data_IF_797389885762
#
_entry.id   IF_797389885762
#
_cell.length_a   1.000
_cell.length_b   1.000
_cell.length_c   1.000
_cell.angle_alpha   90.00
_cell.angle_beta   90.00
_cell.angle_gamma   90.00
#
_symmetry.space_group_name_H-M   'P 1'
#
loop_
_entity.id
_entity.type
_entity.pdbx_description
1 polymer ?
#
# COMPACT_ATOMS: atom_id res chain seq x y z
N UNK A 1 -2.64 7.59 -3.05
CA UNK A 1 -2.05 6.35 -3.14
C UNK A 1 -2.73 4.76 -4.01
N UNK A 2 -2.81 4.29 -3.34
CA UNK A 2 -3.53 3.13 -4.27
C UNK A 2 -4.70 3.56 -5.11
N UNK A 3 -5.39 4.28 -5.14
CA UNK A 3 -6.28 4.68 -5.91
C UNK A 3 -5.92 5.40 -7.32
N UNK A 4 -3.95 6.37 -7.12
CA UNK A 4 -3.43 6.43 -7.65
C UNK A 4 -2.26 5.50 -8.44
N UNK A 5 -2.29 4.24 -8.22
CA UNK A 5 -1.53 3.41 -8.43
C UNK A 5 -2.26 2.85 -9.64
N UNK A 6 -3.32 3.21 -9.59
CA UNK A 6 -3.98 2.18 -10.88
C UNK A 6 -4.19 2.72 -12.16
N UNK A 7 -4.30 1.36 -12.93
CA UNK A 7 -3.78 1.57 -13.94
C UNK A 7 -2.16 1.31 -14.62
N UNK A 8 -1.60 2.09 -13.58
CA UNK A 8 0.01 2.42 -13.70
C UNK A 8 1.23 1.02 -13.74
N UNK A 9 2.05 0.76 -15.24
CA UNK A 9 2.72 0.04 -15.22
C UNK A 9 3.97 0.02 -14.58
N UNK A 10 4.67 -1.26 -14.32
CA UNK A 10 5.85 -1.04 -13.52
C UNK A 10 6.53 0.10 -13.71
N UNK A 11 6.52 0.77 -14.59
CA UNK A 11 7.65 1.85 -15.00
C UNK A 11 7.40 2.81 -13.94
N UNK A 12 6.13 3.63 -14.96
CA UNK A 12 5.53 4.48 -13.95
C UNK A 12 5.36 4.30 -12.49
N UNK A 13 5.11 2.94 -12.13
CA UNK A 13 5.25 3.06 -10.44
C UNK A 13 6.64 2.92 -9.81
N UNK A 14 7.25 2.59 -10.56
CA UNK A 14 8.77 3.03 -9.69
C UNK A 14 9.10 4.26 -9.97
N UNK A 15 8.82 5.09 -11.65
CA UNK A 15 9.08 6.69 -10.80
C UNK A 15 8.52 7.12 -10.10
N UNK A 16 6.86 6.53 -9.62
CA UNK A 16 6.51 7.07 -8.42
C UNK A 16 7.27 6.77 -7.04
N UNK A 17 7.70 5.65 -7.02
CA UNK A 17 8.95 5.46 -5.61
C UNK A 17 10.14 6.50 -6.07
N UNK A 18 10.21 6.54 -6.74
CA UNK A 18 11.61 7.63 -6.77
C UNK A 18 11.42 8.88 -6.73
N UNK A 19 10.11 9.22 -6.49
CA UNK A 19 9.58 10.55 -6.52
C UNK A 19 9.40 10.37 -4.83
N UNK A 20 8.90 9.53 -3.66
CA UNK A 20 8.70 9.20 -2.67
C UNK A 20 9.51 9.08 -2.13
N UNK A 21 10.62 8.54 -2.68
CA UNK A 21 12.36 8.38 -1.96
C UNK A 21 13.04 9.97 -1.86
N UNK A 22 12.83 10.29 -2.92
CA UNK A 22 13.31 11.83 -2.89
C UNK A 22 12.40 12.82 -1.48
N UNK A 23 11.24 12.75 -1.79
CA UNK A 23 10.36 13.42 -0.66
C UNK A 23 11.01 12.99 0.68
N UNK A 24 11.00 11.33 0.70
CA UNK A 24 11.42 11.03 2.04
C UNK A 24 13.02 11.32 2.46
N UNK A 25 13.50 11.88 1.43
CA UNK A 25 15.06 12.25 2.19
C UNK A 25 14.92 13.71 2.16
N UNK A 26 14.68 14.84 1.46
CA UNK A 26 14.12 15.95 2.06
C UNK A 26 13.30 16.15 3.55
N UNK A 27 12.55 15.38 3.96
CA UNK A 27 11.74 15.29 4.96
C UNK A 27 12.39 15.04 6.07
N UNK A 28 13.80 14.06 5.67
CA UNK A 28 14.72 13.53 7.04
C UNK A 28 15.62 14.39 7.19
N UNK A 29 15.58 15.66 6.55
CA UNK A 29 16.78 16.70 6.86
C UNK A 29 15.78 17.68 7.73
N UNK A 30 14.21 17.66 7.86
CA UNK A 30 13.38 18.40 8.78
C UNK A 30 13.75 17.53 9.91
N UNK A 31 14.32 18.04 11.26
CA UNK A 31 13.71 17.76 12.97
C UNK A 31 12.32 17.73 13.27
N UNK A 32 11.26 18.72 12.23
CA UNK A 32 9.63 18.87 13.06
C UNK A 32 8.91 17.91 11.79
N UNK A 33 9.54 17.40 10.45
CA UNK A 33 9.12 16.58 9.58
C UNK A 33 8.67 15.88 9.98
N UNK A 34 7.15 15.27 9.30
CA UNK A 34 6.34 14.03 9.45
C UNK A 34 6.67 12.21 8.98
N UNK A 35 7.98 11.93 9.38
CA UNK A 35 8.97 10.77 8.46
C UNK A 35 8.24 9.54 8.56
N UNK A 36 6.88 9.48 9.70
CA UNK A 36 6.09 7.85 9.31
C UNK A 36 5.04 8.03 8.45
N UNK A 37 4.26 8.88 7.83
CA UNK A 37 3.49 9.27 6.65
C UNK A 37 4.29 8.60 5.25
N UNK A 38 5.43 9.64 5.11
CA UNK A 38 6.80 9.55 4.37
C UNK A 38 7.08 7.97 4.17
N UNK A 39 7.57 7.24 5.09
CA UNK A 39 7.86 5.99 5.39
C UNK A 39 6.69 5.15 4.84
N UNK A 40 5.48 5.40 5.46
CA UNK A 40 4.63 4.80 5.11
C UNK A 40 4.17 4.84 3.34
N UNK A 41 4.32 5.66 2.85
CA UNK A 41 4.09 5.70 1.25
C UNK A 41 4.83 5.22 0.93
N UNK A 42 6.31 5.41 1.07
CA UNK A 42 7.74 4.94 0.30
C UNK A 42 7.33 3.17 0.36
N UNK A 43 7.17 2.68 1.44
CA UNK A 43 7.23 1.65 1.26
C UNK A 43 5.91 0.26 0.57
N UNK A 44 4.25 1.56 0.69
CA UNK A 44 3.77 1.11 0.01
C UNK A 44 3.67 1.23 -1.73
N UNK A 45 4.54 2.38 -2.35
CA UNK A 45 5.14 2.24 -3.39
C UNK A 45 6.13 1.05 -3.88
N UNK A 46 6.90 0.98 -2.87
CA UNK A 46 8.06 -0.32 -2.96
C UNK A 46 6.89 -1.75 -3.66
N UNK A 47 6.27 -1.77 -2.79
CA UNK A 47 5.30 -3.16 -2.52
C UNK A 47 4.65 -3.15 -3.82
N UNK A 48 4.26 -2.04 -4.57
CA UNK A 48 3.64 -2.00 -5.50
C UNK A 48 4.06 -2.54 -6.87
N UNK A 49 5.34 -1.79 -6.64
CA UNK A 49 6.04 -2.12 -7.99
C UNK A 49 6.76 -3.26 -7.66
N UNK A 50 7.17 -4.06 -6.58
CA UNK A 50 7.44 -4.85 -6.14
C UNK A 50 6.25 -6.15 -7.09
N UNK A 51 4.96 -5.61 -6.79
CA UNK A 51 3.97 -6.82 -6.88
C UNK A 51 3.91 -6.55 -8.59
N UNK A 52 3.75 -4.92 -9.68
CA UNK A 52 4.14 -5.57 -11.02
C UNK A 52 4.89 -5.89 -11.65
N UNK A 53 6.65 -5.86 -10.79
CA UNK A 53 7.52 -6.86 -11.77
C UNK A 53 7.18 -8.42 -11.57
N UNK A 54 6.42 -8.67 -10.35
CA UNK A 54 6.32 -10.38 -10.66
C UNK A 54 5.13 -10.67 -11.29
N UNK A 55 3.90 -9.58 -12.11
CA UNK A 55 2.94 -10.26 -12.39
C UNK A 55 2.52 -9.75 -13.60
N UNK A 56 3.26 -8.44 -14.65
CA UNK A 56 3.13 -7.87 -15.09
C UNK A 56 1.85 -7.66 -15.34
N UNK A 57 1.31 -5.74 -16.61
CA UNK A 57 0.51 -5.36 -16.85
C UNK A 57 0.02 -4.32 -15.76
N UNK A 58 -1.26 -3.49 -15.23
CA UNK A 58 -1.36 -2.56 -14.89
C UNK A 58 -1.61 -2.72 -13.46
N UNK A 59 -1.29 -1.97 -12.52
CA UNK A 59 -1.88 -2.36 -11.49
C UNK A 59 -3.62 -2.46 -11.13
N UNK A 60 -4.28 -3.12 -10.40
CA UNK A 60 -5.77 -3.24 -10.34
C UNK A 60 -5.20 -3.19 -8.56
N UNK A 61 -5.95 -2.64 -7.57
CA UNK A 61 -6.29 -2.65 -6.17
C UNK A 61 -7.52 -4.45 -6.18
N UNK A 62 -8.12 -4.54 -7.09
CA UNK A 62 -8.70 -5.65 -6.93
C UNK A 62 -8.05 -7.19 -7.25
N UNK A 63 -7.01 -7.12 -7.76
CA UNK A 63 -5.87 -7.96 -7.87
C UNK A 63 -4.94 -8.26 -7.19
N UNK A 64 -4.45 -7.06 -6.01
CA UNK A 64 -3.93 -6.78 -5.01
C UNK A 64 -3.53 -7.97 -3.69
N UNK A 65 -3.13 -9.22 -4.00
CA UNK A 65 -3.37 -10.03 -2.58
C UNK A 65 -3.19 -9.30 -1.36
N UNK A 66 -2.07 -8.55 -1.11
CA UNK A 66 -1.76 -7.90 -0.12
C UNK A 66 -2.86 -7.41 0.45
N UNK A 67 -3.34 -6.65 -0.39
CA UNK A 67 -4.82 -5.29 -0.19
C UNK A 67 -5.71 -6.33 0.48
N UNK A 68 -6.21 -7.52 -0.65
CA UNK A 68 -7.51 -8.04 -0.36
C UNK A 68 -7.24 -8.81 0.76
N UNK A 69 -6.18 -9.19 1.25
CA UNK A 69 -5.61 -9.97 2.45
C UNK A 69 -6.21 -8.75 3.74
N UNK A 70 -5.55 -7.66 3.64
CA UNK A 70 -6.02 -6.81 4.88
C UNK A 70 -7.59 -6.18 4.91
N UNK A 71 -8.29 -5.93 3.61
CA UNK A 71 -9.49 -5.94 3.67
C UNK A 71 -10.15 -7.29 4.31
N UNK A 72 -10.24 -8.12 3.97
CA UNK A 72 -10.51 -9.82 4.83
C UNK A 72 -10.84 -9.39 6.06
N UNK A 73 -9.03 -8.74 6.27
CA UNK A 73 -8.81 -8.68 8.15
C UNK A 73 -9.63 -8.03 9.04
N UNK A 74 -10.09 -6.87 8.31
CA UNK A 74 -10.85 -5.78 8.76
C UNK A 74 -12.41 -6.28 8.46
N UNK A 75 -12.86 -6.94 7.49
CA UNK A 75 -14.00 -7.48 7.66
C UNK A 75 -14.39 -8.43 9.07
N UNK A 76 -13.53 -9.27 9.04
CA UNK A 76 -13.33 -9.95 10.28
C UNK A 76 -13.35 -9.86 11.31
N UNK A 77 -12.27 -8.54 11.77
CA UNK A 77 -12.57 -8.01 13.08
C UNK A 77 -13.75 -7.42 13.07
N UNK A 78 -15.07 -7.02 12.43
CA UNK A 78 -16.22 -5.98 12.06
C UNK A 78 -16.99 -6.84 12.61
N UNK A 79 -16.92 -8.61 11.86
CA UNK A 79 -18.13 -9.39 12.24
C UNK A 79 -18.31 -9.47 13.40
N UNK A 80 -19.69 -9.63 13.99
CA UNK A 80 -20.01 -9.57 15.58
C UNK A 80 -19.74 -11.31 15.98
N UNK A 81 -19.30 -11.19 17.23
CA UNK A 81 -18.69 -13.28 17.46
C UNK A 81 -19.87 -13.71 17.22
N UNK A 82 -20.44 -14.81 16.38
CA UNK A 82 -21.12 -15.84 16.83
C UNK A 82 -21.35 -15.81 18.11
N UNK A 83 -22.03 -15.56 18.74
CA UNK A 83 -22.81 -15.74 20.20
C UNK A 83 -22.32 -16.98 21.02
N UNK A 84 -21.77 -17.46 21.76
CA UNK A 84 -22.26 -18.42 22.49
C UNK A 84 -23.19 -18.49 23.32
N UNK A 85 -24.33 -19.06 22.90
CA UNK A 85 -25.41 -19.40 22.90
C UNK A 85 -25.11 -20.99 23.43
N UNK A 86 -25.42 -21.29 24.68
CA UNK A 86 -25.39 -22.12 25.10
C UNK A 86 -26.74 -22.38 25.51
N UNK A 87 -27.68 -23.44 25.14
CA UNK A 87 -28.84 -24.25 25.28
C UNK A 87 -29.61 -23.91 26.71
#
# INVERSE_FOLDING_TARGET
>A
MREEAAGLTHHEAAEALEAAERAAEEVRGDPQGGDDATRAATAEWLRITELLFDHGGPYSPDTDAFLQGQLAARGARSAPKPGLGKP
#
